data_IF_242246770663
#
_entry.id   IF_242246770663
#
_cell.length_a   1.000
_cell.length_b   1.000
_cell.length_c   1.000
_cell.angle_alpha   90.00
_cell.angle_beta   90.00
_cell.angle_gamma   90.00
#
_symmetry.space_group_name_H-M   'P 1'
#
loop_
_entity.id
_entity.type
_entity.pdbx_description
1 polymer ?
#
# COMPACT_ATOMS: atom_id res chain seq x y z
N UNK A 1 15.84 45.41 50.63
CA UNK A 1 14.63 44.67 49.75
C UNK A 1 15.97 43.95 49.22
N UNK A 2 16.10 42.70 49.55
CA UNK A 2 17.39 41.80 48.49
C UNK A 2 16.78 41.95 47.43
N UNK A 3 17.04 41.67 46.28
CA UNK A 3 17.26 41.76 45.07
C UNK A 3 17.89 40.51 44.41
N UNK A 4 16.76 38.97 44.52
CA UNK A 4 17.89 38.03 44.30
C UNK A 4 18.01 37.85 42.47
N UNK A 5 19.26 37.71 41.87
CA UNK A 5 19.70 37.25 40.45
C UNK A 5 19.39 35.96 40.27
N UNK A 6 18.18 35.28 40.00
CA UNK A 6 18.15 33.87 39.43
C UNK A 6 18.44 34.17 38.36
N UNK A 7 19.44 33.34 37.83
CA UNK A 7 19.87 32.65 36.91
C UNK A 7 19.60 31.18 36.66
N UNK A 8 18.68 30.84 35.43
CA UNK A 8 17.90 29.79 34.79
C UNK A 8 19.03 29.21 33.55
N UNK A 9 20.11 28.28 33.97
CA UNK A 9 20.47 27.78 32.74
C UNK A 9 19.63 26.81 32.22
N UNK A 10 19.67 26.81 30.88
CA UNK A 10 19.12 25.11 30.42
C UNK A 10 20.31 24.58 29.47
N UNK A 11 20.48 23.23 30.02
CA UNK A 11 21.51 22.54 29.53
C UNK A 11 20.62 21.64 27.99
N UNK A 12 21.21 21.66 27.37
CA UNK A 12 20.59 20.86 26.40
C UNK A 12 21.46 19.87 25.39
N UNK A 13 21.87 18.65 25.69
CA UNK A 13 22.53 17.96 25.03
C UNK A 13 21.45 17.33 23.89
N UNK A 14 22.17 17.61 22.73
CA UNK A 14 21.85 16.95 21.27
C UNK A 14 22.77 15.67 20.97
N UNK A 15 22.42 14.43 21.03
CA UNK A 15 22.94 13.34 20.91
C UNK A 15 22.29 13.29 19.01
N UNK A 16 23.27 12.86 18.36
CA UNK A 16 22.73 12.69 16.99
C UNK A 16 22.76 10.83 16.77
N UNK A 17 21.80 10.95 16.88
CA UNK A 17 21.56 9.00 16.74
C UNK A 17 21.32 8.84 15.07
N UNK A 18 22.30 8.56 14.08
CA UNK A 18 22.05 8.11 13.05
C UNK A 18 20.97 6.97 12.78
N UNK A 19 19.45 7.32 12.74
CA UNK A 19 18.81 5.67 12.62
C UNK A 19 19.27 5.11 11.45
N UNK A 20 19.78 3.96 10.74
CA UNK A 20 19.57 2.92 9.75
C UNK A 20 18.47 2.87 9.28
N UNK A 21 18.29 2.46 7.85
CA UNK A 21 17.35 2.25 7.19
C UNK A 21 16.57 1.06 7.52
N UNK A 22 16.91 0.01 8.22
CA UNK A 22 16.80 -0.77 9.24
C UNK A 22 15.43 -0.61 10.40
N UNK A 23 15.89 0.30 11.34
CA UNK A 23 15.22 0.78 12.06
C UNK A 23 13.65 1.52 11.91
N UNK A 24 13.49 2.28 10.69
CA UNK A 24 12.50 2.52 10.42
C UNK A 24 11.88 1.56 8.96
N UNK A 25 12.42 0.72 8.15
CA UNK A 25 12.19 -0.44 7.53
C UNK A 25 13.00 -1.65 7.24
N UNK A 26 12.75 -2.45 8.67
CA UNK A 26 13.32 -3.76 8.99
C UNK A 26 13.07 -4.78 7.95
N UNK A 27 14.28 -5.66 7.80
CA UNK A 27 13.87 -6.57 7.28
C UNK A 27 13.35 -7.65 7.44
N UNK A 28 13.04 -8.87 7.36
CA UNK A 28 12.20 -9.94 7.59
C UNK A 28 12.67 -11.28 7.30
N UNK A 29 11.77 -12.66 7.53
CA UNK A 29 12.55 -13.63 7.06
C UNK A 29 12.78 -13.97 5.24
N UNK A 30 12.04 -13.63 4.63
CA UNK A 30 12.44 -13.27 3.59
C UNK A 30 13.72 -12.71 2.64
N UNK A 31 14.60 -12.09 3.52
CA UNK A 31 15.03 -10.62 3.11
C UNK A 31 15.41 -9.65 3.51
N UNK A 32 16.22 -8.81 3.45
CA UNK A 32 16.39 -7.44 3.42
C UNK A 32 14.97 -6.45 2.94
N UNK A 33 14.77 -5.67 3.70
CA UNK A 33 13.38 -4.39 3.42
C UNK A 33 13.82 -4.40 1.97
N UNK A 34 12.56 -4.43 0.97
CA UNK A 34 12.85 -3.48 -0.66
C UNK A 34 13.49 -1.88 -0.44
N UNK A 35 13.24 -1.16 0.57
CA UNK A 35 13.74 0.41 1.04
C UNK A 35 15.02 0.16 1.43
N UNK A 36 15.84 -0.45 1.79
CA UNK A 36 17.11 -0.69 2.35
C UNK A 36 17.73 -1.30 1.58
N UNK A 37 17.26 -2.81 0.20
CA UNK A 37 17.48 -2.85 -1.18
C UNK A 37 18.08 -2.24 -1.50
N UNK A 38 17.63 -0.80 -1.77
CA UNK A 38 17.48 0.05 -3.03
C UNK A 38 18.45 1.34 -1.99
N UNK A 39 19.17 1.18 -1.02
CA UNK A 39 19.90 2.05 -0.26
C UNK A 39 19.30 3.63 0.01
N UNK A 40 17.45 3.35 0.11
CA UNK A 40 16.42 4.29 0.13
C UNK A 40 16.44 5.17 -0.96
N UNK A 41 16.97 4.68 -2.51
CA UNK A 41 17.16 5.86 -3.16
C UNK A 41 16.32 5.20 -3.94
N UNK A 42 15.07 5.43 -3.58
CA UNK A 42 13.35 4.88 -4.37
C UNK A 42 12.85 5.67 -5.14
N UNK A 43 13.68 6.52 -6.20
CA UNK A 43 13.70 7.05 -7.56
C UNK A 43 13.20 5.83 -8.88
N UNK A 44 12.40 6.05 -9.65
CA UNK A 44 12.27 5.67 -10.99
C UNK A 44 13.62 5.20 -11.75
N UNK A 45 14.09 3.85 -12.27
CA UNK A 45 15.12 3.18 -12.62
C UNK A 45 14.75 3.14 -13.66
N UNK A 46 15.69 2.85 -14.92
CA UNK A 46 15.46 2.55 -16.45
C UNK A 46 14.31 3.37 -17.59
N UNK A 47 13.45 2.59 -17.42
CA UNK A 47 12.57 3.07 -18.50
C UNK A 47 11.31 3.43 -17.64
N UNK A 48 11.19 3.40 -16.32
CA UNK A 48 10.05 4.17 -15.25
C UNK A 48 9.82 5.07 -15.21
N UNK A 49 8.73 5.93 -15.17
CA UNK A 49 8.84 7.03 -14.90
C UNK A 49 7.45 6.89 -13.19
N UNK A 50 7.76 7.79 -12.10
CA UNK A 50 6.87 7.53 -10.86
C UNK A 50 5.95 8.41 -11.01
N UNK A 51 4.51 8.19 -11.12
CA UNK A 51 2.93 8.56 -11.76
C UNK A 51 3.00 9.75 -10.22
N UNK A 52 1.71 10.63 -10.53
CA UNK A 52 1.00 11.19 -9.66
C UNK A 52 -0.29 11.02 -8.62
N UNK A 53 0.73 10.38 -7.09
CA UNK A 53 -0.17 10.05 -6.30
C UNK A 53 -0.43 10.96 -5.50
N UNK A 54 -1.32 12.30 -5.72
CA UNK A 54 -1.82 13.30 -5.17
C UNK A 54 -2.76 13.16 -4.48
N UNK A 55 -3.88 13.65 -3.13
CA UNK A 55 -3.97 13.85 -1.81
C UNK A 55 -5.39 13.09 -2.67
N UNK A 56 -5.43 13.79 -4.21
CA UNK A 56 -7.52 13.59 -4.09
C UNK A 56 -7.46 11.73 -4.82
N UNK A 57 -6.29 11.49 -5.59
CA UNK A 57 -5.67 10.05 -5.86
C UNK A 57 -5.90 9.05 -4.45
N UNK A 58 -5.23 9.05 -3.44
CA UNK A 58 -5.70 8.73 -2.44
C UNK A 58 -6.73 8.28 -1.59
N UNK A 59 -7.12 9.54 -1.63
CA UNK A 59 -8.59 9.48 -1.20
C UNK A 59 -9.52 8.85 -2.18
N UNK A 60 -9.43 8.89 -3.20
CA UNK A 60 -9.65 7.70 -4.25
C UNK A 60 -9.71 6.42 -3.94
N UNK A 61 -8.54 6.11 -4.02
CA UNK A 61 -8.45 4.74 -3.82
C UNK A 61 -8.65 4.46 -2.29
N UNK A 62 -8.59 5.50 -1.31
CA UNK A 62 -9.25 4.69 0.09
C UNK A 62 -10.52 4.68 0.06
N UNK A 63 -11.51 5.62 -0.77
CA UNK A 63 -13.18 5.80 -0.64
C UNK A 63 -13.80 4.15 -1.36
N UNK A 64 -12.75 4.33 -2.93
CA UNK A 64 -13.17 3.29 -3.32
C UNK A 64 -13.17 1.45 -2.61
N UNK A 65 -12.18 1.79 -1.60
CA UNK A 65 -12.32 0.14 -0.92
C UNK A 65 -12.91 0.19 0.21
N UNK A 66 -13.02 1.32 1.16
CA UNK A 66 -14.28 1.37 1.91
C UNK A 66 -15.43 0.79 1.48
N UNK A 67 -15.96 1.59 0.27
CA UNK A 67 -17.04 1.47 -0.79
C UNK A 67 -17.47 -0.17 -0.24
N UNK A 68 -16.41 -0.75 -1.17
CA UNK A 68 -16.28 -2.11 -1.41
C UNK A 68 -16.00 -3.11 -0.18
N UNK A 69 -15.88 -2.73 0.70
CA UNK A 69 -15.31 -3.59 2.68
C UNK A 69 -16.65 -2.97 3.26
N UNK A 70 -17.38 -1.82 2.91
CA UNK A 70 -18.79 -1.98 3.54
C UNK A 70 -19.81 -2.66 3.06
N UNK A 71 -19.97 -2.95 1.59
CA UNK A 71 -20.73 -3.58 1.01
C UNK A 71 -20.68 -5.14 1.65
N UNK A 72 -19.45 -5.46 1.33
CA UNK A 72 -19.02 -6.81 1.90
C UNK A 72 -19.41 -7.01 3.44
N UNK A 73 -19.30 -5.80 4.53
CA UNK A 73 -19.87 -6.16 5.81
C UNK A 73 -21.40 -6.09 5.63
N UNK A 74 -21.84 -5.03 5.11
CA UNK A 74 -23.22 -5.02 4.89
C UNK A 74 -24.15 -6.43 4.55
N UNK A 75 -23.29 -7.55 4.16
CA UNK A 75 -23.92 -8.86 3.69
C UNK A 75 -24.51 -8.95 2.22
N UNK A 76 -22.61 -8.92 1.31
CA UNK A 76 -23.04 -8.92 0.06
C UNK A 76 -23.06 -10.49 -0.49
N UNK A 77 -24.66 -10.20 -1.59
CA UNK A 77 -25.35 -11.45 -1.89
C UNK A 77 -24.50 -12.69 -2.23
N UNK A 78 -23.48 -12.50 -2.93
CA UNK A 78 -22.20 -13.56 -3.73
C UNK A 78 -21.60 -14.28 -2.25
N UNK A 79 -21.40 -13.62 -0.73
CA UNK A 79 -20.64 -14.04 0.18
C UNK A 79 -21.97 -14.01 1.13
N UNK A 80 -23.06 -14.08 0.96
CA UNK A 80 -24.27 -14.28 2.09
C UNK A 80 -24.19 -14.84 3.14
N UNK A 81 -23.14 -16.07 3.24
CA UNK A 81 -22.70 -16.81 4.58
C UNK A 81 -21.68 -16.34 4.86
N UNK A 82 -21.21 -16.02 4.28
CA UNK A 82 -20.08 -15.45 5.41
C UNK A 82 -20.23 -13.59 5.63
N UNK A 83 -19.82 -14.00 7.18
CA UNK A 83 -20.34 -12.70 8.10
C UNK A 83 -18.82 -11.72 8.80
N UNK A 84 -18.98 -10.38 8.22
CA UNK A 84 -17.64 -9.72 8.63
C UNK A 84 -18.30 -8.78 9.24
N UNK A 85 -18.03 -9.13 10.81
CA UNK A 85 -18.20 -8.38 11.97
C UNK A 85 -17.61 -7.19 12.50
N UNK A 86 -16.28 -7.31 12.06
CA UNK A 86 -14.60 -6.57 12.45
C UNK A 86 -14.46 -5.84 11.12
N UNK A 87 -15.04 -5.37 10.40
CA UNK A 87 -14.32 -4.57 9.00
C UNK A 87 -14.20 -3.57 9.26
N UNK A 88 -13.10 -3.45 9.64
CA UNK A 88 -12.49 -1.51 10.04
C UNK A 88 -12.35 -0.98 8.52
N UNK A 89 -12.26 0.50 8.65
CA UNK A 89 -12.65 1.71 7.64
C UNK A 89 -10.96 1.66 7.39
N UNK A 90 -10.08 1.36 6.31
CA UNK A 90 -9.07 1.98 6.16
C UNK A 90 -8.38 3.44 5.81
N UNK A 91 -7.32 3.82 6.27
CA UNK A 91 -6.72 4.75 6.17
C UNK A 91 -5.89 4.78 5.45
N UNK A 92 -5.58 6.14 5.20
CA UNK A 92 -4.47 6.41 3.54
C UNK A 92 -3.06 5.81 4.73
N UNK A 93 -1.94 5.61 4.53
CA UNK A 93 -0.28 5.78 5.12
C UNK A 93 0.66 5.85 3.80
N UNK A 94 1.66 6.93 3.80
CA UNK A 94 2.63 7.61 3.62
C UNK A 94 3.87 6.69 3.65
N UNK A 95 3.90 5.89 4.97
CA UNK A 95 4.88 5.13 5.16
C UNK A 95 4.88 3.83 3.85
N UNK A 96 3.71 3.50 3.97
CA UNK A 96 3.44 2.10 3.12
C UNK A 96 3.31 2.50 1.63
N UNK A 97 2.96 3.93 1.50
CA UNK A 97 3.20 4.30 -0.09
C UNK A 97 4.88 4.37 -0.44
N UNK A 98 5.62 4.94 0.52
CA UNK A 98 7.20 4.79 0.34
C UNK A 98 7.56 3.61 0.10
N UNK A 99 7.32 2.91 1.05
CA UNK A 99 7.67 1.08 0.90
C UNK A 99 7.35 0.41 -0.44
N UNK A 100 6.26 0.71 -0.77
CA UNK A 100 5.88 0.16 -2.09
C UNK A 100 6.52 1.20 -3.81
N UNK A 101 6.23 2.13 -3.65
CA UNK A 101 6.92 3.08 -4.27
C UNK A 101 8.57 2.76 -4.41
N UNK A 102 9.37 2.26 -3.06
CA UNK A 102 10.73 1.67 -3.41
C UNK A 102 10.55 0.29 -4.21
N UNK A 103 9.77 -0.21 -4.81
CA UNK A 103 9.35 -1.71 -5.10
C UNK A 103 8.68 -1.14 -6.69
N UNK A 104 7.60 -0.57 -6.85
CA UNK A 104 7.20 -0.35 -8.55
C UNK A 104 8.13 0.26 -9.26
N UNK A 105 8.56 1.46 -9.19
CA UNK A 105 9.70 2.31 -9.39
C UNK A 105 10.98 1.24 -10.40
N UNK A 106 10.90 -0.04 -10.06
CA UNK A 106 12.04 -0.92 -11.27
C UNK A 106 11.09 -1.43 -11.79
N UNK A 107 10.08 -1.11 -12.45
CA UNK A 107 8.88 -1.62 -13.08
C UNK A 107 8.64 -3.10 -13.73
N UNK A 108 9.24 -3.52 -11.96
CA UNK A 108 8.67 -5.33 -12.49
C UNK A 108 7.63 -5.84 -11.60
N UNK A 109 6.57 -6.46 -12.65
CA UNK A 109 5.57 -6.59 -12.02
C UNK A 109 5.51 -8.13 -11.58
N UNK A 110 5.90 -7.76 -10.42
CA UNK A 110 6.23 -8.93 -9.71
C UNK A 110 6.26 -8.55 -7.48
N UNK A 111 6.31 -9.71 -6.92
CA UNK A 111 6.13 -9.12 -5.18
C UNK A 111 7.37 -9.11 -5.03
N UNK A 112 7.83 -7.74 -3.91
CA UNK A 112 8.85 -8.27 -2.87
C UNK A 112 8.79 -9.17 -2.20
N UNK A 113 10.00 -9.50 -1.84
CA UNK A 113 10.49 -9.98 -0.98
C UNK A 113 10.40 -9.58 0.56
N UNK A 114 10.20 -8.41 1.23
CA UNK A 114 9.74 -7.63 2.32
C UNK A 114 10.00 -6.33 2.50
N UNK A 115 8.64 -5.99 2.67
CA UNK A 115 8.06 -4.44 2.23
C UNK A 115 7.56 -4.00 4.05
N UNK A 116 7.85 -4.67 5.18
CA UNK A 116 7.12 -4.33 6.32
C UNK A 116 7.93 -2.36 6.38
N UNK A 117 7.16 -1.76 7.74
CA UNK A 117 7.41 -0.71 8.07
C UNK A 117 7.75 -0.72 9.32
N UNK A 118 8.80 0.24 10.09
CA UNK A 118 8.43 0.04 11.78
C UNK A 118 6.87 0.49 12.49
N UNK A 119 6.26 0.65 11.59
CA UNK A 119 4.73 0.34 12.32
C UNK A 119 4.03 -0.19 11.64
N UNK A 120 4.32 -0.98 10.36
CA UNK A 120 3.67 -2.12 9.97
C UNK A 120 4.72 -3.18 9.97
N UNK A 121 4.95 -4.18 10.48
CA UNK A 121 6.13 -5.13 10.61
C UNK A 121 5.66 -5.99 9.56
N UNK A 122 4.64 -6.38 8.82
CA UNK A 122 4.17 -6.84 8.13
C UNK A 122 2.91 -6.33 7.41
N UNK A 123 3.23 -6.17 6.23
CA UNK A 123 2.52 -5.69 5.15
C UNK A 123 1.89 -6.66 3.99
N UNK A 124 0.79 -6.81 3.56
CA UNK A 124 0.39 -7.72 1.71
C UNK A 124 0.66 -7.02 0.93
N UNK A 125 -0.18 -6.87 -0.21
CA UNK A 125 0.36 -6.16 -1.31
C UNK A 125 -0.12 -7.19 -2.56
N UNK A 126 -1.44 -5.64 -2.97
CA UNK A 126 -1.97 -6.62 -4.08
C UNK A 126 -1.41 -5.18 -5.36
N UNK A 127 -1.35 -6.08 -6.73
CA UNK A 127 -0.74 -5.57 -7.80
C UNK A 127 -1.74 -5.46 -9.21
N UNK A 128 -1.82 -3.93 -9.81
CA UNK A 128 -2.21 -4.11 -10.75
C UNK A 128 -1.73 -3.09 -11.75
N UNK A 129 -1.76 -4.06 -12.87
CA UNK A 129 -1.35 -3.07 -14.33
C UNK A 129 -2.30 -3.21 -15.72
N UNK A 130 -2.42 -2.05 -16.23
CA UNK A 130 -2.98 -1.87 -17.73
C UNK A 130 -2.13 -1.46 -18.79
N UNK A 131 -2.20 -2.12 -19.80
CA UNK A 131 -1.60 -1.52 -20.91
C UNK A 131 -2.36 -0.61 -21.74
N UNK A 132 -2.07 0.57 -22.31
CA UNK A 132 -2.11 1.49 -23.30
C UNK A 132 -2.46 0.81 -24.69
N UNK A 133 -3.19 1.22 -25.15
CA UNK A 133 -3.73 0.79 -26.87
C UNK A 133 -3.00 1.39 -27.51
N UNK A 134 -2.36 2.78 -27.48
CA UNK A 134 -1.40 3.57 -28.58
C UNK A 134 -0.84 3.89 -27.33
N UNK A 135 0.69 4.32 -28.61
CA UNK A 135 2.35 5.03 -27.92
C UNK A 135 1.73 6.30 -27.83
N UNK A 136 3.18 6.41 -26.36
CA UNK A 136 2.66 7.51 -25.26
C UNK A 136 1.66 7.89 -24.81
N UNK A 137 0.69 6.79 -24.43
CA UNK A 137 -1.08 7.26 -23.28
C UNK A 137 -0.35 6.37 -22.40
N UNK A 138 0.14 7.30 -21.14
CA UNK A 138 0.44 6.99 -20.01
C UNK A 138 -1.25 6.90 -18.98
N UNK A 139 -1.68 6.05 -18.84
CA UNK A 139 -3.05 5.76 -18.47
C UNK A 139 -2.93 6.13 -16.99
N UNK A 140 -2.05 5.92 -16.05
CA UNK A 140 -2.09 6.31 -14.43
C UNK A 140 -1.41 7.60 -14.22
N UNK A 141 -1.06 8.43 -15.44
CA UNK A 141 -0.63 9.86 -15.50
C UNK A 141 -2.12 10.93 -15.97
N UNK A 142 -2.90 10.45 -16.99
CA UNK A 142 -4.18 11.07 -17.82
C UNK A 142 -4.76 11.13 -16.56
N UNK A 143 -5.09 10.20 -15.55
CA UNK A 143 -6.17 10.04 -14.92
C UNK A 143 -5.80 9.26 -13.52
N UNK A 144 -5.29 9.57 -12.73
CA UNK A 144 -5.13 8.52 -11.77
C UNK A 144 -6.29 8.17 -10.89
N UNK A 145 -6.90 9.25 -10.80
CA UNK A 145 -8.00 8.61 -10.09
C UNK A 145 -8.75 7.65 -10.41
N UNK A 146 -8.97 7.55 -11.91
CA UNK A 146 -9.89 6.60 -12.53
C UNK A 146 -8.97 5.10 -12.58
N UNK A 147 -7.55 5.41 -12.78
CA UNK A 147 -6.61 4.28 -12.73
C UNK A 147 -6.64 3.58 -11.29
N UNK A 148 -6.33 4.26 -10.24
CA UNK A 148 -6.64 3.62 -9.13
C UNK A 148 -7.56 2.81 -8.93
N UNK A 149 -8.87 3.18 -9.10
CA UNK A 149 -10.34 3.05 -9.03
C UNK A 149 -10.55 1.38 -10.20
N UNK A 150 -10.04 2.06 -11.11
CA UNK A 150 -9.91 0.15 -11.78
C UNK A 150 -9.17 -0.43 -11.49
N UNK A 151 -7.67 -0.06 -10.19
CA UNK A 151 -7.51 -1.13 -9.64
C UNK A 151 -7.97 -1.72 -8.86
N UNK A 152 -8.68 -1.22 -8.04
CA UNK A 152 -9.17 -1.79 -7.14
C UNK A 152 -10.33 -2.72 -7.56
N UNK A 153 -11.14 -2.52 -8.29
CA UNK A 153 -12.33 -2.95 -8.86
C UNK A 153 -11.90 -4.09 -9.63
N UNK A 154 -11.10 -4.06 -10.02
CA UNK A 154 -10.60 -4.88 -10.80
C UNK A 154 -10.15 -6.45 -9.66
N UNK A 155 -9.50 -6.05 -8.65
CA UNK A 155 -9.23 -6.80 -7.45
C UNK A 155 -10.45 -7.33 -6.96
N UNK A 156 -11.42 -6.38 -6.62
CA UNK A 156 -12.03 -6.65 -6.03
C UNK A 156 -13.22 -8.05 -7.31
N UNK A 157 -13.16 -7.56 -8.16
CA UNK A 157 -13.85 -8.70 -8.99
C UNK A 157 -13.98 -10.52 -8.77
N UNK A 158 -12.32 -10.54 -8.69
CA UNK A 158 -12.11 -11.88 -7.95
C UNK A 158 -13.10 -12.45 -7.21
N UNK A 159 -13.94 -11.61 -6.56
CA UNK A 159 -15.49 -11.92 -5.66
C UNK A 159 -16.24 -12.90 -6.27
N UNK A 160 -16.51 -13.03 -8.21
CA UNK A 160 -17.17 -13.71 -8.52
C UNK A 160 -16.59 -15.29 -8.58
N UNK A 161 -15.37 -15.37 -8.58
CA UNK A 161 -14.93 -16.73 -8.52
C UNK A 161 -14.76 -17.49 -7.20
N UNK A 162 -14.47 -16.56 -5.91
CA UNK A 162 -14.45 -16.76 -4.59
C UNK A 162 -15.52 -17.77 -4.17
N UNK A 163 -15.18 -18.66 -3.39
CA UNK A 163 -16.25 -19.44 -2.73
C UNK A 163 -16.10 -19.25 -1.56
N UNK A 164 -17.70 -19.44 -0.61
CA UNK A 164 -17.84 -18.69 0.92
C UNK A 164 -16.95 -20.26 1.51
N UNK A 165 -17.23 -20.97 1.26
CA UNK A 165 -16.53 -22.30 1.99
C UNK A 165 -14.85 -22.56 1.84
N UNK A 166 -14.12 -21.55 1.28
CA UNK A 166 -12.88 -20.92 1.43
C UNK A 166 -12.14 -20.06 2.48
N UNK A 167 -13.09 -19.22 3.41
CA UNK A 167 -13.60 -18.30 3.68
C UNK A 167 -13.64 -18.44 4.96
N UNK A 168 -14.58 -18.67 5.07
CA UNK A 168 -15.47 -19.06 6.39
C UNK A 168 -15.46 -19.18 7.51
N UNK A 169 -14.20 -20.10 7.30
CA UNK A 169 -13.94 -20.61 8.88
C UNK A 169 -12.07 -20.80 8.99
N UNK A 170 -11.35 -21.17 8.26
CA UNK A 170 -9.80 -21.38 7.65
C UNK A 170 -9.76 -20.26 6.54
N UNK A 171 -9.13 -18.97 6.56
CA UNK A 171 -8.86 -18.62 5.29
C UNK A 171 -7.92 -19.62 4.19
N UNK A 172 -8.33 -20.66 3.27
CA UNK A 172 -7.25 -21.30 1.94
C UNK A 172 -7.03 -20.18 0.82
N UNK A 173 -5.99 -20.17 0.85
CA UNK A 173 -5.63 -19.27 -0.51
C UNK A 173 -6.30 -20.39 -1.80
N UNK A 174 -7.21 -19.59 -2.52
CA UNK A 174 -7.50 -19.83 -3.38
C UNK A 174 -6.80 -19.22 -4.81
N UNK A 175 -5.61 -19.71 -5.76
CA UNK A 175 -5.50 -19.00 -7.08
C UNK A 175 -6.39 -18.25 -7.60
N UNK A 176 -6.45 -16.99 -7.97
CA UNK A 176 -7.01 -15.65 -8.35
C UNK A 176 -8.10 -14.80 -7.69
N UNK A 177 -7.97 -15.44 -6.51
CA UNK A 177 -8.75 -14.86 -5.19
C UNK A 177 -7.75 -13.80 -4.11
N UNK A 178 -6.83 -13.91 -4.20
CA UNK A 178 -6.40 -13.38 -3.31
C UNK A 178 -6.11 -11.67 -3.21
N UNK A 179 -6.46 -11.06 -4.57
CA UNK A 179 -6.52 -9.54 -4.48
C UNK A 179 -7.58 -8.99 -3.67
N UNK A 180 -8.84 -9.62 -3.91
CA UNK A 180 -9.85 -9.94 -3.44
C UNK A 180 -10.19 -9.42 -1.58
N UNK A 181 -9.52 -11.12 -1.26
CA UNK A 181 -9.40 -11.36 -0.17
C UNK A 181 -8.63 -10.70 0.48
N UNK A 182 -7.32 -9.79 0.65
CA UNK A 182 -6.67 -9.06 0.82
C UNK A 182 -7.43 -7.64 1.25
N UNK A 183 -8.41 -7.28 0.10
CA UNK A 183 -9.18 -5.93 0.03
C UNK A 183 -10.27 -6.35 1.45
N UNK A 184 -10.65 -7.29 1.52
CA UNK A 184 -11.73 -7.52 2.47
C UNK A 184 -10.79 -8.30 3.76
N UNK A 185 -10.06 -8.38 4.00
CA UNK A 185 -9.05 -8.58 5.47
C UNK A 185 -9.53 -8.11 6.38
N UNK A 186 -10.51 -7.97 7.50
CA UNK A 186 -10.94 -7.06 8.38
C UNK A 186 -10.01 -6.70 9.34
N UNK A 187 -9.04 -6.83 9.77
CA UNK A 187 -7.85 -6.61 10.42
C UNK A 187 -6.50 -5.67 9.88
N UNK A 188 -7.15 -5.54 8.68
CA UNK A 188 -5.91 -4.93 7.52
C UNK A 188 -6.78 -3.10 8.17
N UNK A 189 -5.72 -1.92 7.80
CA UNK A 189 -6.58 -0.85 9.21
C UNK A 189 -6.02 0.48 7.63
N UNK A 190 -4.75 0.21 7.13
CA UNK A 190 -3.95 1.18 6.16
C UNK A 190 -3.64 0.70 5.16
N UNK A 191 -3.47 1.80 4.13
CA UNK A 191 -3.23 1.00 2.79
C UNK A 191 -2.36 2.56 2.06
N UNK A 192 -0.65 1.87 1.22
CA UNK A 192 -0.59 3.04 0.49
C UNK A 192 -0.02 1.89 -0.26
N UNK A 193 -0.08 2.65 -1.99
CA UNK A 193 -0.05 2.75 -2.81
C UNK A 193 0.97 3.81 -3.99
N UNK A 194 1.53 3.49 -4.33
CA UNK A 194 2.54 4.37 -5.77
C UNK A 194 1.81 4.33 -7.08
N UNK A 195 1.87 5.17 -7.83
CA UNK A 195 1.91 4.68 -9.36
C UNK A 195 2.72 5.14 -10.16
N UNK A 196 2.82 4.12 -11.20
CA UNK A 196 4.35 4.27 -12.06
C UNK A 196 4.05 4.09 -13.52
N UNK A 197 4.61 4.31 -14.41
CA UNK A 197 4.49 4.28 -16.03
C UNK A 197 5.58 3.64 -16.68
N UNK A 198 5.58 2.46 -17.31
CA UNK A 198 6.71 1.62 -17.80
C UNK A 198 6.56 2.35 -19.69
N UNK A 199 7.83 3.14 -19.97
CA UNK A 199 7.95 3.48 -21.33
C UNK A 199 8.11 1.87 -22.28
N UNK A 200 7.43 1.31 -22.88
CA UNK A 200 7.78 0.24 -23.39
C UNK A 200 8.00 0.79 -24.85
N UNK A 201 9.42 0.36 -25.89
CA UNK A 201 9.72 0.74 -26.94
C UNK A 201 8.90 -0.27 -27.83
N UNK A 202 8.54 -0.12 -28.72
CA UNK A 202 8.02 -1.12 -29.58
C UNK A 202 8.77 -1.13 -30.54
#
# INVERSE_FOLDING_TARGET
MDLYVVLIFLLLEISLVFAGCEDEWPSCHKGRNTVCERNEECGALGNCETGPMNPETRKKLVDTHNILRNQMAGGDPKMSSIKAANMRVLSYDTGLQHTAACHINRCKFEHDKCRGTKKFKTAGQNLYMSTARSSGQKLAFSDPQKFAQNGVESWYSEIEIANPADIADTYKFVPGTGHWTQMIWAETTHIGSPLSNQKIKI
#
